data_IF_185185584846
#
_entry.id   IF_185185584846
#
_cell.length_a   1.000
_cell.length_b   1.000
_cell.length_c   1.000
_cell.angle_alpha   90.00
_cell.angle_beta   90.00
_cell.angle_gamma   90.00
#
_symmetry.space_group_name_H-M   'P 1'
#
loop_
_entity.id
_entity.type
_entity.pdbx_description
1 polymer ?
#
# COMPACT_ATOMS: atom_id res chain seq x y z
N UNK A 1 -28.39 -1.25 11.10
CA UNK A 1 -27.58 -1.85 10.32
C UNK A 1 -26.66 0.11 9.70
N UNK A 2 -25.87 -0.05 10.04
CA UNK A 2 -25.45 1.47 9.75
C UNK A 2 -24.11 1.47 8.56
N UNK A 3 -24.77 1.71 7.37
CA UNK A 3 -23.65 1.87 6.06
C UNK A 3 -23.24 2.98 6.34
N UNK A 4 -21.54 2.76 7.21
CA UNK A 4 -20.92 3.94 7.26
C UNK A 4 -20.39 4.56 5.56
N UNK A 5 -20.74 5.74 5.11
CA UNK A 5 -20.67 5.93 3.91
C UNK A 5 -19.51 5.82 3.67
N UNK A 6 -19.02 5.76 2.14
CA UNK A 6 -17.53 5.41 1.56
C UNK A 6 -16.67 6.52 2.33
N UNK A 7 -17.27 7.83 2.28
CA UNK A 7 -16.30 8.66 2.74
C UNK A 7 -16.38 8.95 4.46
N UNK A 8 -16.72 7.89 5.18
CA UNK A 8 -16.32 7.45 6.49
C UNK A 8 -14.94 6.77 6.52
N UNK A 9 -15.44 5.86 5.71
CA UNK A 9 -13.95 4.89 5.66
C UNK A 9 -12.33 4.85 5.25
N UNK A 10 -12.72 6.01 4.46
CA UNK A 10 -11.72 7.26 3.55
C UNK A 10 -10.99 8.06 4.84
N UNK A 11 -12.00 8.76 5.39
CA UNK A 11 -11.44 9.63 6.42
C UNK A 11 -11.19 8.78 7.33
N UNK A 12 -11.17 7.37 7.82
CA UNK A 12 -10.52 6.70 9.12
C UNK A 12 -9.00 6.32 8.55
N UNK A 13 -8.83 5.75 7.63
CA UNK A 13 -7.80 5.53 6.24
C UNK A 13 -7.07 6.87 6.11
N UNK A 14 -7.49 8.02 6.06
CA UNK A 14 -6.51 9.48 6.04
C UNK A 14 -6.04 9.67 7.72
N UNK A 15 -6.78 9.72 8.80
CA UNK A 15 -6.15 9.69 10.14
C UNK A 15 -5.42 8.84 10.10
N UNK A 16 -4.91 7.55 9.37
CA UNK A 16 -4.20 6.78 10.08
C UNK A 16 -2.94 7.23 8.75
N UNK A 17 -2.54 7.47 7.51
CA UNK A 17 -1.73 7.99 7.32
C UNK A 17 -0.90 9.25 7.64
N UNK A 18 -1.83 9.66 8.69
CA UNK A 18 -1.67 11.31 9.14
C UNK A 18 -0.60 11.16 10.12
N UNK A 19 -0.73 10.27 10.93
CA UNK A 19 0.33 10.12 11.73
C UNK A 19 1.24 9.45 12.13
N UNK A 20 1.73 8.50 11.16
CA UNK A 20 2.65 7.35 11.25
C UNK A 20 3.88 6.96 10.24
N UNK A 21 3.83 7.76 8.52
CA UNK A 21 5.04 7.54 8.49
C UNK A 21 6.20 7.73 8.40
N UNK A 22 6.37 6.94 9.11
CA UNK A 22 8.35 6.89 9.35
C UNK A 22 8.97 6.62 8.17
N UNK A 23 9.63 7.92 7.54
CA UNK A 23 10.52 7.29 6.78
C UNK A 23 11.97 6.78 7.11
N UNK A 24 12.77 6.10 6.87
CA UNK A 24 13.74 5.52 7.33
C UNK A 24 14.89 6.99 7.10
N UNK A 25 14.65 7.98 6.61
CA UNK A 25 15.67 8.90 6.77
C UNK A 25 15.05 9.63 7.37
N UNK A 26 15.49 9.87 8.64
CA UNK A 26 15.04 10.90 9.52
C UNK A 26 16.29 11.61 9.78
N UNK A 27 16.31 12.80 8.58
CA UNK A 27 16.94 14.34 9.56
C UNK A 27 16.14 15.36 8.51
N UNK A 28 15.53 15.62 9.51
CA UNK A 28 14.19 17.00 9.45
C UNK A 28 12.99 17.09 8.96
N UNK A 29 12.41 17.88 10.09
CA UNK A 29 10.99 17.17 10.26
C UNK A 29 9.68 18.17 8.86
N UNK A 30 10.44 18.77 7.60
CA UNK A 30 9.53 18.46 6.91
C UNK A 30 8.59 17.72 5.82
N UNK A 31 8.76 16.52 6.53
CA UNK A 31 8.69 15.41 5.44
C UNK A 31 7.04 15.29 5.70
N UNK A 32 6.41 15.55 7.07
CA UNK A 32 5.14 15.10 7.15
C UNK A 32 4.46 16.05 6.63
N UNK A 33 4.78 17.31 6.50
CA UNK A 33 3.89 18.52 6.12
C UNK A 33 3.57 18.07 4.48
N UNK A 34 4.39 17.32 3.64
CA UNK A 34 4.59 17.30 2.71
C UNK A 34 3.46 16.10 2.28
N UNK A 35 3.20 15.20 3.23
CA UNK A 35 2.73 14.05 2.70
C UNK A 35 1.14 14.33 3.08
N UNK A 36 1.01 15.04 4.45
CA UNK A 36 -0.51 15.34 5.04
C UNK A 36 -0.46 16.72 3.22
N UNK A 37 -0.04 17.37 2.91
CA UNK A 37 -0.91 17.72 1.80
C UNK A 37 -1.22 17.02 0.48
N UNK A 38 -0.50 16.00 0.12
CA UNK A 38 -0.82 15.00 -0.78
C UNK A 38 -1.60 13.95 -0.47
N UNK A 39 -2.02 13.63 0.66
CA UNK A 39 -3.68 13.19 1.35
C UNK A 39 -4.75 13.80 1.21
N UNK A 40 -4.76 15.25 1.59
CA UNK A 40 -5.42 16.16 1.38
C UNK A 40 -6.13 16.05 0.09
N UNK A 41 -4.93 16.06 -1.15
CA UNK A 41 -5.48 15.86 -2.64
C UNK A 41 -6.24 14.47 -3.06
N UNK A 42 -5.41 13.42 -2.38
CA UNK A 42 -6.43 12.34 -2.65
C UNK A 42 -7.60 12.24 -1.75
N UNK A 43 -7.93 12.92 -0.34
CA UNK A 43 -9.06 12.27 -0.21
C UNK A 43 -10.27 13.62 -0.91
N UNK A 44 -9.67 14.85 -1.48
CA UNK A 44 -10.41 15.63 -2.17
C UNK A 44 -11.15 14.80 -3.57
N UNK A 45 -10.13 13.36 -3.84
CA UNK A 45 -10.81 12.96 -5.49
C UNK A 45 -11.17 12.03 -5.13
N UNK A 46 -12.43 11.43 -3.94
CA UNK A 46 -12.41 10.27 -3.50
C UNK A 46 -13.55 9.23 -4.52
N UNK A 47 -13.46 9.06 -5.67
CA UNK A 47 -14.14 8.46 -6.53
C UNK A 47 -13.16 7.93 -7.55
N UNK A 48 -11.50 7.76 -6.82
CA UNK A 48 -10.49 7.21 -7.50
C UNK A 48 -10.33 5.87 -7.88
N UNK A 49 -10.50 5.23 -9.11
CA UNK A 49 -9.82 3.89 -9.35
C UNK A 49 -8.71 3.45 -8.70
N UNK A 50 -8.48 2.34 -8.50
CA UNK A 50 -7.46 1.88 -7.91
C UNK A 50 -5.79 2.21 -8.63
N UNK A 51 -5.52 2.61 -10.06
CA UNK A 51 -5.27 2.69 -10.91
C UNK A 51 -4.72 4.68 -10.48
N UNK A 52 -5.57 5.40 -10.50
CA UNK A 52 -5.41 6.54 -9.90
C UNK A 52 -4.86 6.45 -8.52
N UNK A 53 -5.16 6.07 -7.56
CA UNK A 53 -4.80 5.63 -5.87
C UNK A 53 -3.26 5.23 -6.11
N UNK A 54 -2.98 4.47 -6.93
CA UNK A 54 -0.93 3.77 -7.34
C UNK A 54 -0.67 4.85 -8.07
N UNK A 55 -1.11 5.68 -9.10
CA UNK A 55 -0.40 7.30 -9.72
C UNK A 55 -0.17 8.05 -8.92
N UNK A 56 -1.07 8.46 -7.53
CA UNK A 56 -1.25 9.50 -6.63
C UNK A 56 0.17 9.02 -5.85
N UNK A 57 -0.15 7.96 -5.36
CA UNK A 57 1.56 7.32 -4.55
C UNK A 57 2.77 7.33 -4.75
N UNK A 58 2.30 7.01 -6.64
CA UNK A 58 4.02 7.13 -6.99
C UNK A 58 4.29 8.26 -7.08
N UNK A 59 3.65 9.54 -7.43
CA UNK A 59 3.89 11.25 -7.63
C UNK A 59 4.13 11.63 -6.30
N UNK A 60 3.81 10.94 -5.04
CA UNK A 60 4.51 11.00 -3.86
C UNK A 60 6.01 10.73 -3.66
N UNK A 61 6.01 9.02 -3.84
CA UNK A 61 7.23 8.38 -3.46
C UNK A 61 8.20 9.17 -4.34
N UNK A 62 8.06 9.68 -5.80
CA UNK A 62 8.78 10.28 -6.45
C UNK A 62 9.65 11.40 -5.52
N UNK A 63 8.92 12.40 -5.47
CA UNK A 63 8.59 13.33 -4.60
C UNK A 63 9.67 13.49 -3.22
N UNK A 64 9.56 12.47 -2.60
CA UNK A 64 10.03 12.20 -1.79
C UNK A 64 11.29 11.16 -1.29
N UNK A 65 11.68 11.12 -3.02
CA UNK A 65 12.95 10.10 -3.19
C UNK A 65 12.88 9.17 -2.55
N UNK A 66 11.80 8.24 -2.55
CA UNK A 66 11.54 6.64 -2.55
C UNK A 66 10.88 5.71 -3.47
N UNK A 67 11.70 4.90 -3.87
CA UNK A 67 11.84 4.02 -5.55
C UNK A 67 10.57 3.12 -4.70
N UNK A 68 10.35 2.60 -3.90
CA UNK A 68 9.27 1.43 -3.52
C UNK A 68 8.81 1.57 -1.99
N UNK A 69 7.52 1.18 -2.20
CA UNK A 69 6.88 1.22 -0.76
C UNK A 69 6.04 0.12 -0.73
N UNK A 70 5.66 -0.76 0.51
CA UNK A 70 5.58 -2.02 0.77
C UNK A 70 4.29 -1.81 2.40
N UNK A 71 3.49 -2.54 1.72
CA UNK A 71 2.20 -2.03 2.74
C UNK A 71 1.58 -3.90 2.70
N UNK A 72 2.05 -4.16 3.58
CA UNK A 72 1.41 -5.33 4.57
C UNK A 72 -0.33 -5.16 5.08
N UNK A 73 -0.51 -6.50 5.09
CA UNK A 73 -2.14 -6.71 5.94
C UNK A 73 -1.82 -7.02 7.62
N UNK A 74 -0.91 -6.25 8.32
CA UNK A 74 -0.96 -5.92 9.38
C UNK A 74 -1.51 -4.88 10.08
N UNK A 75 -2.04 -4.73 11.71
CA UNK A 75 -2.02 -3.83 12.12
C UNK A 75 -0.67 -4.05 13.60
N UNK A 76 -0.20 -2.84 14.29
CA UNK A 76 0.91 -2.87 15.21
C UNK A 76 0.44 -3.99 16.13
N UNK A 77 -0.38 -4.86 16.53
CA UNK A 77 -0.61 -5.66 16.94
C UNK A 77 -0.78 -7.18 16.76
N UNK A 78 -0.63 -7.39 14.86
CA UNK A 78 -0.32 -8.18 14.22
C UNK A 78 -2.27 -9.19 14.60
N UNK A 79 -3.33 -8.13 14.31
CA UNK A 79 -4.21 -8.76 14.98
C UNK A 79 -5.12 -9.91 13.81
N UNK A 80 -5.39 -11.05 13.96
CA UNK A 80 -6.09 -11.81 13.10
C UNK A 80 -7.28 -10.97 12.09
N UNK A 81 -7.87 -9.80 12.74
CA UNK A 81 -9.09 -9.23 12.23
C UNK A 81 -8.00 -8.15 12.31
N UNK A 82 -7.92 -7.25 11.00
CA UNK A 82 -7.14 -6.20 11.43
C UNK A 82 -8.61 -4.65 11.29
N UNK A 83 -8.65 -3.93 11.92
CA UNK A 83 -9.55 -2.83 12.02
C UNK A 83 -9.13 -2.15 10.81
N UNK A 84 -10.52 -1.62 10.29
CA UNK A 84 -10.65 -0.70 9.46
C UNK A 84 -9.50 0.46 9.34
N UNK A 85 -9.32 0.89 10.21
CA UNK A 85 -8.01 1.94 10.42
C UNK A 85 -7.16 1.66 9.30
N UNK A 86 -6.50 0.07 9.86
CA UNK A 86 -5.49 -0.36 9.27
C UNK A 86 -5.27 -0.89 8.28
N UNK A 87 -6.60 -1.00 7.27
CA UNK A 87 -6.69 -1.59 6.17
C UNK A 87 -6.26 -0.83 5.07
N UNK A 88 -5.22 -0.26 4.49
CA UNK A 88 -4.19 0.42 3.55
C UNK A 88 -3.82 -0.57 2.61
N UNK A 89 -3.17 -1.47 2.59
CA UNK A 89 -3.53 -2.75 1.45
C UNK A 89 -4.91 -2.78 0.97
N UNK A 90 -5.95 -2.96 1.77
CA UNK A 90 -7.44 -3.15 0.93
C UNK A 90 -7.63 -2.14 0.31
N UNK A 91 -7.38 -0.58 0.75
CA UNK A 91 -7.50 0.23 0.07
C UNK A 91 -7.22 0.78 -1.21
N UNK A 92 -5.47 0.67 -1.18
CA UNK A 92 -4.60 0.78 -2.42
C UNK A 92 -4.73 -0.25 -3.50
N UNK A 93 -5.29 -1.57 -3.33
CA UNK A 93 -5.52 -2.97 -4.15
C UNK A 93 -6.60 -2.97 -4.55
N UNK A 94 -7.89 -2.82 -3.77
CA UNK A 94 -8.83 -3.38 -3.65
C UNK A 94 -9.37 -4.67 -3.29
N UNK A 95 -7.93 -5.59 -3.33
CA UNK A 95 -8.23 -6.65 -2.53
C UNK A 95 -8.55 -6.78 -1.28
N UNK A 96 -9.44 -7.54 -0.66
CA UNK A 96 -10.42 -7.87 -0.18
C UNK A 96 -9.93 -8.90 1.24
N UNK A 97 -9.03 -9.85 0.74
CA UNK A 97 -8.77 -11.10 1.12
C UNK A 97 -7.56 -10.29 2.31
N UNK A 98 -7.65 -11.53 3.90
CA UNK A 98 -7.13 -11.05 4.79
C UNK A 98 -5.79 -11.27 4.78
N UNK A 99 -4.74 -12.00 4.03
CA UNK A 99 -3.35 -11.85 4.08
C UNK A 99 -3.29 -11.72 2.56
N UNK A 100 -1.69 -11.28 2.45
CA UNK A 100 -1.23 -10.21 1.47
C UNK A 100 -0.35 -8.82 1.78
N UNK A 101 0.50 -8.62 1.23
CA UNK A 101 1.54 -7.80 1.07
C UNK A 101 1.42 -6.67 -0.71
N UNK A 102 1.39 -5.47 -0.19
CA UNK A 102 1.47 -5.28 -1.76
C UNK A 102 2.41 -4.41 -1.95
N UNK A 103 3.42 -4.36 -3.06
CA UNK A 103 5.01 -3.65 -3.10
C UNK A 103 4.47 -2.71 -4.67
N UNK A 104 4.88 -1.75 -3.92
CA UNK A 104 4.53 -0.43 -5.39
C UNK A 104 5.84 0.26 -5.56
N UNK A 105 6.27 0.20 -6.60
CA UNK A 105 7.78 0.87 -7.22
C UNK A 105 7.37 1.93 -7.92
N UNK A 106 7.90 2.46 -9.01
CA UNK A 106 7.67 3.59 -9.98
C UNK A 106 7.04 3.83 -10.94
N UNK A 107 7.11 2.07 -11.58
CA UNK A 107 6.79 2.13 -13.07
C UNK A 107 5.49 0.21 -12.39
N UNK A 108 5.88 -0.32 -11.33
CA UNK A 108 5.57 -2.18 -11.14
C UNK A 108 4.42 -1.52 -9.90
N UNK A 109 3.45 -2.60 -9.90
CA UNK A 109 2.71 -3.03 -8.45
C UNK A 109 2.20 -4.55 -8.24
N UNK A 110 2.61 -5.07 -7.42
CA UNK A 110 2.37 -5.94 -7.30
C UNK A 110 1.88 -6.64 -5.81
N UNK A 111 0.91 -7.93 -6.12
CA UNK A 111 0.30 -8.45 -4.84
C UNK A 111 0.68 -9.36 -4.41
N UNK A 112 1.44 -9.74 -3.17
CA UNK A 112 1.80 -11.15 -2.65
C UNK A 112 0.59 -11.61 -1.99
N UNK A 113 0.35 -13.23 -1.97
CA UNK A 113 -0.77 -13.70 -1.38
C UNK A 113 -0.66 -15.49 -1.27
N UNK A 114 -1.24 -15.53 -0.07
CA UNK A 114 -1.36 -17.21 -0.42
C UNK A 114 -2.80 -18.05 -1.13
N UNK A 115 -2.02 -19.34 -0.74
CA UNK A 115 -2.87 -20.36 -2.24
C UNK A 115 -4.50 -19.76 -1.65
N UNK A 116 -5.19 -19.81 -0.03
CA UNK A 116 -6.55 -19.33 -0.32
C UNK A 116 -7.56 -17.89 -0.65
N UNK A 117 -6.84 -17.30 -1.17
CA UNK A 117 -6.66 -16.10 -2.00
C UNK A 117 -6.58 -16.07 -3.63
N UNK A 118 -5.82 -16.77 -4.31
CA UNK A 118 -5.54 -16.81 -5.59
C UNK A 118 -6.76 -16.53 -6.70
N UNK A 119 -7.60 -17.11 -6.17
CA UNK A 119 -8.70 -16.78 -7.41
C UNK A 119 -9.59 -15.34 -7.01
N UNK A 120 -9.56 -15.19 -5.84
CA UNK A 120 -9.89 -13.88 -5.43
C UNK A 120 -9.29 -12.69 -5.96
N UNK A 121 -8.16 -13.08 -5.53
CA UNK A 121 -7.07 -11.90 -6.29
C UNK A 121 -6.75 -11.81 -7.50
N UNK A 122 -7.06 -12.84 -7.95
CA UNK A 122 -7.25 -12.57 -10.01
C UNK A 122 -8.29 -11.93 -10.24
N UNK A 123 -9.39 -12.27 -9.78
CA UNK A 123 -10.53 -11.64 -9.85
C UNK A 123 -10.98 -9.56 -9.43
N UNK A 124 -10.48 -10.16 -8.09
CA UNK A 124 -10.05 -8.65 -7.96
C UNK A 124 -9.17 -7.42 -8.31
N UNK A 125 -7.86 -7.95 -8.58
CA UNK A 125 -6.89 -7.47 -9.21
C UNK A 125 -7.35 -7.24 -10.78
N UNK A 126 -8.28 -7.45 -11.37
CA UNK A 126 -8.39 -7.01 -12.87
C UNK A 126 -8.69 -5.91 -13.12
N UNK A 127 -7.49 -5.23 -14.54
CA UNK A 127 -7.78 -3.90 -14.19
C UNK A 127 -6.92 -3.15 -13.97
N UNK A 128 -6.52 -3.36 -12.49
CA UNK A 128 -6.09 -2.43 -11.20
C UNK A 128 -4.44 -2.17 -11.70
N UNK A 129 -3.95 -2.81 -12.73
CA UNK A 129 -2.46 -2.55 -12.69
C UNK A 129 -1.76 -3.49 -12.06
N UNK A 130 -2.27 -3.80 -11.21
CA UNK A 130 -1.48 -4.63 -10.11
C UNK A 130 -1.19 -6.34 -10.45
N UNK A 131 0.05 -6.54 -10.52
CA UNK A 131 0.12 -8.36 -10.69
C UNK A 131 0.22 -9.11 -9.45
N UNK A 132 -0.31 -9.90 -9.80
CA UNK A 132 -0.30 -10.74 -8.93
C UNK A 132 0.86 -12.07 -8.66
N UNK A 133 1.39 -11.88 -7.87
CA UNK A 133 2.43 -12.94 -6.80
C UNK A 133 1.92 -13.72 -6.01
N UNK A 134 1.74 -15.27 -6.36
CA UNK A 134 1.12 -16.72 -5.86
C UNK A 134 2.15 -17.10 -4.95
N UNK A 135 2.41 -16.54 -3.46
CA UNK A 135 3.11 -16.93 -3.04
C UNK A 135 3.15 -18.71 -2.30
N UNK A 136 4.31 -18.92 -2.43
CA UNK A 136 4.90 -20.57 -2.10
C UNK A 136 4.96 -21.50 -3.26
N UNK A 137 4.57 -20.60 -4.29
CA UNK A 137 4.72 -21.27 -6.02
C UNK A 137 6.03 -21.22 -6.15
N UNK A 138 6.88 -21.76 -6.98
CA UNK A 138 8.62 -22.55 -7.27
C UNK A 138 8.99 -20.89 -7.94
N UNK A 139 7.87 -20.82 -8.80
CA UNK A 139 8.12 -19.87 -10.19
C UNK A 139 7.95 -18.12 -9.59
N UNK A 140 7.14 -17.93 -8.31
CA UNK A 140 6.85 -16.55 -7.77
C UNK A 140 7.98 -16.23 -7.30
N UNK A 141 8.57 -15.46 -7.39
CA UNK A 141 10.03 -14.68 -6.49
C UNK A 141 9.42 -13.73 -5.16
N UNK A 142 10.19 -13.77 -4.31
CA UNK A 142 9.65 -13.08 -3.79
C UNK A 142 9.48 -11.74 -3.15
N UNK A 143 9.32 -11.25 -2.28
CA UNK A 143 9.19 -9.47 -2.14
C UNK A 143 11.01 -9.14 -2.39
N UNK A 144 11.83 -9.78 -1.74
CA UNK A 144 13.12 -9.20 -1.51
C UNK A 144 13.73 -9.68 -2.73
N UNK A 145 13.36 -10.86 -3.49
CA UNK A 145 14.04 -10.49 -4.88
C UNK A 145 13.45 -10.13 -6.06
N UNK A 146 12.50 -9.43 -5.88
CA UNK A 146 11.24 -8.79 -6.85
C UNK A 146 11.39 -6.95 -6.48
N UNK A 147 11.77 -6.69 -5.43
CA UNK A 147 13.06 -5.90 -5.21
C UNK A 147 14.50 -5.53 -6.00
N UNK A 148 15.10 -6.80 -5.38
CA UNK A 148 16.52 -6.91 -5.98
C UNK A 148 16.09 -6.58 -7.54
N UNK A 149 15.81 -7.21 -8.37
CA UNK A 149 15.47 -7.26 -9.71
C UNK A 149 15.27 -5.88 -10.32
N UNK A 150 14.48 -5.00 -9.37
CA UNK A 150 13.44 -4.19 -9.79
C UNK A 150 13.80 -2.95 -9.80
N UNK A 151 15.08 -2.52 -8.66
CA UNK A 151 15.45 -1.54 -8.06
C UNK A 151 17.66 -1.70 -7.96
N UNK A 152 18.03 -0.10 -7.92
CA UNK A 152 19.12 0.43 -8.21
C UNK A 152 19.69 0.11 -6.47
N UNK A 153 21.72 -0.15 -6.81
CA UNK A 153 21.72 -0.10 -5.20
C UNK A 153 21.58 1.19 -4.81
N UNK A 154 21.28 1.41 -3.56
CA UNK A 154 21.23 2.53 -2.44
C UNK A 154 19.38 2.80 -3.06
N UNK A 155 18.65 2.59 -3.85
CA UNK A 155 17.36 3.08 -3.76
C UNK A 155 16.72 2.58 -2.33
N UNK A 156 15.73 3.68 -1.96
CA UNK A 156 15.18 3.67 -0.92
C UNK A 156 13.76 3.26 -0.82
N UNK A 157 13.36 2.13 0.34
CA UNK A 157 12.47 1.31 -0.03
C UNK A 157 11.46 2.19 1.68
N UNK A 158 10.32 2.51 1.44
CA UNK A 158 9.33 3.01 2.28
C UNK A 158 8.81 1.61 3.25
N UNK A 159 8.33 1.74 4.31
CA UNK A 159 7.33 1.14 5.09
C UNK A 159 6.67 1.44 6.29
N UNK A 160 5.98 1.62 6.88
CA UNK A 160 4.87 1.95 7.99
C UNK A 160 5.76 1.32 8.89
N UNK A 161 6.83 2.18 9.73
CA UNK A 161 7.12 1.88 10.86
C UNK A 161 6.46 1.05 11.72
N UNK A 162 4.91 1.47 12.02
CA UNK A 162 4.22 0.54 13.01
C UNK A 162 3.60 -0.50 12.73
N UNK A 163 3.35 -1.08 11.84
CA UNK A 163 3.17 -2.56 11.08
C UNK A 163 4.38 -2.90 10.63
N UNK A 164 5.52 -2.85 10.99
CA UNK A 164 6.31 -3.98 11.02
C UNK A 164 7.42 -3.57 12.34
#
# INVERSE_FOLDING_TARGET
>A
MFLLSQSAKIREAWQFFKRECVTLKAENGEIINSFTRLLNYIYKNMAQTINQRIDALRALLKREGIDAFIIPSTDPHLSEYVAPYWKSREWISGFTGSAGTVVITTDKAGLWTDSRYFLQAEQQLEGSGIDLYKEMLPETPSILDFLRENLTANSVVGIDGKVF
#
